data_IF_250364773934
#
_entry.id   IF_250364773934
#
_cell.length_a   1.000
_cell.length_b   1.000
_cell.length_c   1.000
_cell.angle_alpha   90.00
_cell.angle_beta   90.00
_cell.angle_gamma   90.00
#
_symmetry.space_group_name_H-M   'P 1'
#
loop_
_entity.id
_entity.type
_entity.pdbx_description
1 polymer ?
#
# COMPACT_ATOMS: atom_id res chain seq x y z
N UNK A 1 29.30 32.47 -7.62
CA UNK A 1 29.07 33.67 -7.45
C UNK A 1 30.22 33.87 -6.22
N UNK A 2 31.23 35.39 -6.42
CA UNK A 2 32.29 35.61 -5.52
C UNK A 2 32.13 35.71 -4.57
N UNK A 3 32.89 35.74 -3.05
CA UNK A 3 32.84 36.00 -1.92
C UNK A 3 32.17 37.28 -1.60
N UNK A 4 32.26 38.57 -2.30
CA UNK A 4 32.23 39.93 -2.26
C UNK A 4 30.59 39.99 -2.79
N UNK A 5 30.70 39.60 -3.96
CA UNK A 5 28.89 39.16 -4.31
C UNK A 5 27.77 38.51 -3.60
N UNK A 6 28.58 37.70 -2.70
CA UNK A 6 27.46 36.54 -1.67
C UNK A 6 27.62 37.56 -0.91
N UNK A 7 28.28 38.61 -0.13
CA UNK A 7 28.20 39.08 1.39
C UNK A 7 27.16 40.42 0.71
N UNK A 8 27.07 41.03 -0.56
CA UNK A 8 26.31 41.98 -1.34
C UNK A 8 24.93 41.12 -1.04
N UNK A 9 24.65 40.39 -1.52
CA UNK A 9 23.52 39.38 -1.59
C UNK A 9 22.75 39.08 -0.59
N UNK A 10 23.54 39.10 1.07
CA UNK A 10 23.16 38.79 2.17
C UNK A 10 22.96 36.89 2.10
N UNK A 11 24.04 36.53 1.26
CA UNK A 11 24.22 34.75 1.62
C UNK A 11 25.00 34.55 2.56
N UNK A 12 24.69 34.23 3.84
CA UNK A 12 24.83 33.91 4.71
C UNK A 12 26.23 32.31 4.62
N UNK A 13 24.87 31.63 4.35
CA UNK A 13 25.30 29.86 4.00
C UNK A 13 25.82 29.89 2.70
N UNK A 14 27.00 28.53 2.48
CA UNK A 14 27.25 28.31 1.15
C UNK A 14 26.37 27.17 0.89
N UNK A 15 25.92 26.89 -0.35
CA UNK A 15 25.53 26.22 -0.61
C UNK A 15 26.36 25.16 -1.53
N UNK A 16 26.82 24.19 -1.33
CA UNK A 16 27.97 23.29 -2.41
C UNK A 16 27.06 22.95 -3.31
N UNK A 17 27.96 23.53 -4.79
CA UNK A 17 27.75 22.97 -6.19
C UNK A 17 28.43 21.84 -6.72
N UNK A 18 27.49 20.89 -6.81
CA UNK A 18 28.10 19.64 -7.20
C UNK A 18 27.72 19.33 -9.19
N UNK A 19 28.95 19.13 -8.99
CA UNK A 19 29.13 18.70 -10.68
C UNK A 19 28.93 17.48 -10.95
N UNK A 20 27.95 16.99 -11.94
CA UNK A 20 27.73 15.29 -12.03
C UNK A 20 27.88 16.11 -13.86
N UNK A 21 28.28 14.44 -13.98
CA UNK A 21 28.31 13.46 -15.13
C UNK A 21 26.74 13.81 -15.69
N UNK A 22 26.41 13.54 -16.67
CA UNK A 22 25.25 13.42 -17.10
C UNK A 22 25.26 11.67 -16.85
N UNK A 23 25.85 11.10 -17.22
CA UNK A 23 25.57 9.19 -16.50
C UNK A 23 25.01 9.46 -15.25
N UNK A 24 25.91 9.93 -14.15
CA UNK A 24 25.88 10.28 -13.06
C UNK A 24 24.31 10.81 -12.61
N UNK A 25 23.79 11.84 -13.43
CA UNK A 25 22.61 12.65 -13.56
C UNK A 25 21.18 11.65 -13.41
N UNK A 26 21.53 11.14 -14.68
CA UNK A 26 20.81 10.13 -14.84
C UNK A 26 20.10 8.59 -14.12
N UNK A 27 21.43 8.44 -13.08
CA UNK A 27 21.43 6.95 -12.72
C UNK A 27 20.81 7.80 -11.04
N UNK A 28 21.20 9.25 -10.41
CA UNK A 28 20.48 9.93 -9.91
C UNK A 28 18.77 9.78 -9.83
N UNK A 29 18.43 10.41 -10.85
CA UNK A 29 16.61 10.45 -11.37
C UNK A 29 16.16 8.62 -11.46
N UNK A 30 16.88 7.76 -11.95
CA UNK A 30 16.51 6.67 -11.97
C UNK A 30 16.32 6.01 -10.41
N UNK A 31 16.98 6.30 -9.78
CA UNK A 31 17.02 5.99 -8.18
C UNK A 31 15.94 6.41 -7.59
N UNK A 32 15.65 8.30 -7.53
CA UNK A 32 14.85 8.54 -6.95
C UNK A 32 13.23 8.01 -7.06
N UNK A 33 13.43 7.79 -8.79
CA UNK A 33 11.78 7.21 -9.00
C UNK A 33 11.75 5.98 -8.62
N UNK A 34 12.45 5.41 -8.62
CA UNK A 34 12.54 3.46 -8.18
C UNK A 34 12.09 3.79 -6.70
N UNK A 35 12.62 4.75 -5.60
CA UNK A 35 12.03 4.78 -4.36
C UNK A 35 11.19 5.25 -4.12
N UNK A 36 10.78 6.39 -4.91
CA UNK A 36 9.15 6.64 -5.43
C UNK A 36 8.44 5.72 -5.58
N UNK A 37 8.27 5.22 -6.46
CA UNK A 37 7.45 3.73 -6.89
C UNK A 37 7.67 2.96 -5.61
N UNK A 38 8.21 2.60 -4.88
CA UNK A 38 8.41 1.56 -3.90
C UNK A 38 7.11 2.48 -3.00
N UNK A 39 7.69 3.40 -2.56
CA UNK A 39 6.77 4.19 -1.40
C UNK A 39 5.45 4.17 -1.78
N UNK A 40 4.80 4.70 -3.27
CA UNK A 40 3.82 4.70 -3.43
C UNK A 40 2.93 3.40 -3.57
N UNK A 41 3.83 1.92 -3.87
CA UNK A 41 3.50 0.66 -3.91
C UNK A 41 3.62 0.57 -1.82
N UNK A 42 4.23 0.74 -1.39
CA UNK A 42 3.95 0.48 0.39
C UNK A 42 2.78 1.05 0.37
N UNK A 43 2.39 2.49 0.07
CA UNK A 43 1.13 3.06 0.82
C UNK A 43 -0.26 2.59 0.25
N UNK A 44 0.02 2.08 -1.01
CA UNK A 44 -1.09 1.56 -1.42
C UNK A 44 -1.23 -0.05 -1.06
N UNK A 45 0.06 -0.46 -0.71
CA UNK A 45 -0.55 -2.24 0.14
C UNK A 45 -0.94 -1.54 1.24
N UNK A 46 -0.86 -0.70 2.09
CA UNK A 46 -1.26 -0.59 3.58
C UNK A 46 -2.43 0.12 3.36
N UNK A 47 -2.74 0.79 2.46
CA UNK A 47 -4.35 1.68 2.39
C UNK A 47 -5.00 0.22 1.87
N UNK A 48 -4.74 -0.76 1.22
CA UNK A 48 -5.48 -1.79 0.48
C UNK A 48 -6.14 -2.93 1.49
N UNK A 49 -4.52 -3.23 2.50
CA UNK A 49 -4.68 -4.22 3.71
C UNK A 49 -5.31 -3.51 4.73
N UNK A 50 -5.79 -2.04 5.26
CA UNK A 50 -6.86 -1.34 5.94
C UNK A 50 -8.14 -1.51 5.44
N UNK A 51 -8.50 -1.03 3.88
CA UNK A 51 -9.68 -1.22 3.64
C UNK A 51 -10.34 -2.55 4.07
N UNK A 52 -9.17 -3.49 3.39
CA UNK A 52 -9.59 -5.35 3.53
C UNK A 52 -9.70 -5.86 5.07
N UNK A 53 -9.29 -4.74 6.16
CA UNK A 53 -9.54 -5.43 7.56
C UNK A 53 -10.59 -4.70 8.65
N UNK A 54 -11.01 -3.60 7.76
CA UNK A 54 -11.95 -2.50 8.79
C UNK A 54 -13.41 -2.12 8.38
N UNK A 55 -13.09 -2.57 6.60
CA UNK A 55 -14.61 -1.98 6.13
C UNK A 55 -15.78 -3.63 6.51
N UNK A 56 -15.09 -4.32 6.66
CA UNK A 56 -15.82 -5.85 6.60
C UNK A 56 -16.03 -5.24 8.30
N UNK A 57 -15.06 -4.99 8.75
CA UNK A 57 -15.74 -5.12 10.35
C UNK A 57 -16.87 -3.98 10.86
N UNK A 58 -16.96 -2.37 10.54
CA UNK A 58 -17.70 -1.70 10.30
C UNK A 58 -19.35 -2.07 9.89
N UNK A 59 -19.36 -2.69 8.82
CA UNK A 59 -20.71 -3.69 8.01
C UNK A 59 -20.85 -4.50 8.68
N UNK A 60 -19.60 -5.81 9.53
CA UNK A 60 -20.45 -6.56 10.72
C UNK A 60 -20.67 -5.77 12.20
N UNK A 61 -20.41 -4.60 12.29
CA UNK A 61 -21.07 -3.94 13.67
C UNK A 61 -22.19 -3.15 13.63
N UNK A 62 -21.86 -2.53 12.59
CA UNK A 62 -23.46 -1.70 12.08
C UNK A 62 -24.53 -2.00 11.47
N UNK A 63 -24.41 -3.19 10.69
CA UNK A 63 -25.99 -3.80 10.16
C UNK A 63 -25.84 -4.55 10.55
N UNK A 64 -25.05 -5.61 11.09
CA UNK A 64 -25.02 -7.23 11.54
C UNK A 64 -25.31 -7.08 13.23
N UNK A 65 -24.97 -5.90 14.16
CA UNK A 65 -24.82 -5.63 15.45
C UNK A 65 -23.81 -6.72 16.00
N UNK A 66 -22.38 -7.16 15.00
CA UNK A 66 -21.86 -7.92 16.00
C UNK A 66 -21.24 -6.99 16.71
N UNK A 67 -20.76 -7.80 18.27
CA UNK A 67 -20.44 -7.45 19.35
C UNK A 67 -18.76 -7.82 19.40
N UNK A 68 -18.04 -7.18 20.28
CA UNK A 68 -16.73 -7.83 20.44
C UNK A 68 -16.08 -8.84 19.87
N UNK A 69 -16.85 -10.67 20.66
CA UNK A 69 -16.95 -11.51 20.34
C UNK A 69 -16.83 -11.91 19.35
N UNK A 70 -18.24 -11.86 19.06
CA UNK A 70 -18.38 -12.30 17.08
C UNK A 70 -17.01 -11.55 16.19
N UNK A 71 -16.73 -10.17 16.63
CA UNK A 71 -15.67 -9.51 15.57
C UNK A 71 -14.20 -9.95 15.86
N UNK A 72 -13.74 -10.43 17.11
CA UNK A 72 -12.63 -11.24 17.13
C UNK A 72 -12.73 -12.51 16.56
N UNK A 73 -13.72 -13.45 16.80
CA UNK A 73 -13.58 -14.66 15.97
C UNK A 73 -14.35 -14.23 14.74
N UNK A 74 -14.21 -13.40 14.04
CA UNK A 74 -14.79 -12.87 12.57
C UNK A 74 -12.43 -12.60 12.59
N UNK A 75 -12.24 -11.70 13.13
CA UNK A 75 -10.57 -11.31 12.78
C UNK A 75 -9.74 -12.74 12.92
N UNK A 76 -9.81 -13.64 13.58
CA UNK A 76 -9.38 -14.93 13.81
C UNK A 76 -9.08 -15.34 12.21
N UNK A 77 -10.17 -16.11 11.83
CA UNK A 77 -10.65 -16.66 10.65
C UNK A 77 -10.04 -15.94 9.81
N UNK A 78 -9.84 -14.76 9.54
CA UNK A 78 -9.79 -14.04 8.37
C UNK A 78 -8.36 -13.94 8.24
N UNK A 79 -7.24 -13.48 9.64
CA UNK A 79 -6.16 -13.76 9.66
C UNK A 79 -5.59 -15.09 8.98
N UNK A 80 -6.02 -15.86 9.54
CA UNK A 80 -5.71 -17.78 8.79
C UNK A 80 -6.20 -17.83 7.49
N UNK A 81 -6.85 -17.19 6.58
CA UNK A 81 -7.49 -17.16 5.21
C UNK A 81 -6.15 -16.24 4.87
N UNK A 82 -5.59 -14.91 5.19
CA UNK A 82 -4.54 -14.08 4.77
C UNK A 82 -3.32 -15.27 5.04
N UNK A 83 -3.16 -15.91 5.82
CA UNK A 83 -1.86 -16.65 6.11
C UNK A 83 -1.78 -18.09 4.79
N UNK A 84 -2.61 -18.47 4.59
CA UNK A 84 -3.18 -19.66 3.44
C UNK A 84 -2.78 -19.35 2.12
N UNK A 85 -3.33 -17.62 1.97
CA UNK A 85 -3.11 -16.73 0.42
C UNK A 85 -1.58 -16.70 0.68
N UNK A 86 -0.94 -16.29 1.64
CA UNK A 86 0.67 -15.68 1.75
C UNK A 86 1.48 -16.75 1.41
N UNK A 87 1.01 -18.21 1.98
CA UNK A 87 1.73 -19.42 2.06
C UNK A 87 1.84 -20.19 0.84
N UNK A 88 0.86 -19.70 -0.19
CA UNK A 88 0.56 -20.43 -1.75
C UNK A 88 -0.59 -21.39 -1.62
N UNK A 89 -1.29 -21.63 0.09
CA UNK A 89 -1.66 -22.88 0.02
C UNK A 89 -3.32 -22.47 -1.04
N UNK A 90 -3.67 -21.51 -1.18
CA UNK A 90 -4.93 -21.36 -1.84
C UNK A 90 -4.85 -20.01 -2.85
N UNK A 91 -5.27 -19.72 -4.18
CA UNK A 91 -5.35 -18.26 -5.06
C UNK A 91 -6.28 -17.92 -4.65
N UNK A 92 -6.78 -16.18 -5.41
CA UNK A 92 -7.65 -16.10 -5.44
C UNK A 92 -8.73 -16.47 -5.98
N UNK A 93 -8.26 -17.08 -6.82
CA UNK A 93 -9.65 -17.46 -8.13
C UNK A 93 -10.25 -18.64 -7.61
N UNK A 94 -9.30 -19.72 -6.43
CA UNK A 94 -9.99 -20.50 -6.16
C UNK A 94 -10.80 -20.00 -5.58
N UNK A 95 -10.52 -19.35 -4.29
CA UNK A 95 -11.90 -18.73 -3.35
C UNK A 95 -13.16 -18.66 -4.00
N UNK A 96 -12.57 -17.52 -5.13
CA UNK A 96 -13.89 -17.14 -6.13
C UNK A 96 -14.77 -18.04 -6.57
N UNK A 97 -14.21 -19.05 -6.82
CA UNK A 97 -15.05 -20.07 -7.42
C UNK A 97 -15.80 -20.77 -6.30
N UNK A 98 -14.92 -21.06 -5.73
CA UNK A 98 -15.26 -21.96 -4.42
C UNK A 98 -16.69 -21.07 -3.21
N UNK A 99 -16.60 -19.79 -3.68
CA UNK A 99 -17.62 -19.21 -3.30
C UNK A 99 -18.72 -19.11 -3.83
N UNK A 100 -18.21 -19.25 -5.22
CA UNK A 100 -19.55 -19.17 -6.89
C UNK A 100 -20.59 -20.66 -6.75
N UNK A 101 -19.30 -21.60 -6.29
CA UNK A 101 -20.01 -23.09 -6.36
C UNK A 101 -20.54 -23.60 -5.10
N UNK A 102 -20.36 -22.95 -3.81
CA UNK A 102 -21.19 -23.60 -2.73
C UNK A 102 -21.95 -22.44 -2.61
N UNK A 103 -22.10 -21.18 -2.52
CA UNK A 103 -23.33 -19.82 -2.29
C UNK A 103 -24.33 -19.56 -3.31
N UNK A 104 -23.77 -19.83 -4.62
CA UNK A 104 -23.94 -19.17 -6.18
C UNK A 104 -23.64 -17.83 -6.22
N UNK A 105 -22.69 -17.11 -5.58
CA UNK A 105 -22.68 -16.11 -5.16
C UNK A 105 -21.76 -15.27 -6.52
N UNK A 106 -21.74 -14.70 -7.45
CA UNK A 106 -20.42 -14.10 -8.34
C UNK A 106 -20.04 -13.10 -8.13
N UNK A 107 -18.58 -13.05 -6.95
CA UNK A 107 -17.94 -12.31 -6.57
C UNK A 107 -17.80 -10.72 -7.41
N UNK A 108 -17.59 -10.95 -8.68
CA UNK A 108 -17.04 -9.86 -9.91
C UNK A 108 -18.34 -8.94 -10.12
N UNK A 109 -19.32 -9.22 -9.73
CA UNK A 109 -20.84 -8.83 -9.97
C UNK A 109 -20.43 -7.23 -9.21
N UNK A 110 -20.26 -7.50 -8.09
CA UNK A 110 -20.28 -6.78 -6.93
C UNK A 110 -18.41 -5.62 -6.63
N UNK A 111 -17.36 -6.41 -6.89
CA UNK A 111 -15.86 -5.86 -6.86
C UNK A 111 -15.16 -6.46 -7.82
N UNK A 112 -14.87 -5.28 -8.63
CA UNK A 112 -14.21 -5.42 -9.62
C UNK A 112 -12.92 -4.58 -9.50
N UNK A 113 -11.64 -5.68 -9.03
CA UNK A 113 -10.25 -5.28 -8.97
C UNK A 113 -9.49 -5.19 -10.61
#
# INVERSE_FOLDING_TARGET
MNRKQRRKAGIKTRVPTHNLTQEQLYAEIKKGVEEYREQLRSEAVDDALRVLAYVPLMVLRDKFGFGKIRLDKFLREFAEQVDCVENDYVGFEDMIETIKDETGLVITDYIKF
#
